data_IF_874374802504
#
_entry.id   IF_874374802504
#
_cell.length_a   1.000
_cell.length_b   1.000
_cell.length_c   1.000
_cell.angle_alpha   90.00
_cell.angle_beta   90.00
_cell.angle_gamma   90.00
#
_symmetry.space_group_name_H-M   'P 1'
#
loop_
_entity.id
_entity.type
_entity.pdbx_description
1 polymer ?
#
# COMPACT_ATOMS: atom_id res chain seq x y z
N UNK A 1 -12.28 30.84 -5.76
CA UNK A 1 -12.28 29.86 -4.85
C UNK A 1 -13.08 28.48 -4.57
N UNK A 2 -13.26 28.09 -6.32
CA UNK A 2 -14.10 27.16 -6.66
C UNK A 2 -13.20 25.93 -7.37
N UNK A 3 -11.99 25.95 -7.22
CA UNK A 3 -11.43 24.87 -7.98
C UNK A 3 -10.49 24.57 -7.06
N UNK A 4 -10.27 24.46 -6.02
CA UNK A 4 -9.64 24.18 -4.79
C UNK A 4 -10.61 22.50 -4.22
N UNK A 5 -12.03 22.86 -4.28
CA UNK A 5 -12.84 21.78 -3.84
C UNK A 5 -12.91 20.97 -4.56
N UNK A 6 -12.59 21.27 -6.20
CA UNK A 6 -12.56 19.79 -6.97
C UNK A 6 -11.26 19.26 -6.86
N UNK A 7 -10.30 19.10 -5.88
CA UNK A 7 -9.27 18.14 -5.98
C UNK A 7 -9.64 17.76 -4.54
N UNK A 8 -9.81 18.41 -3.13
CA UNK A 8 -10.29 17.64 -2.02
C UNK A 8 -11.47 16.53 -2.41
N UNK A 9 -12.53 16.88 -3.18
CA UNK A 9 -13.44 15.97 -3.37
C UNK A 9 -13.12 14.55 -3.72
N UNK A 10 -11.99 14.48 -4.73
CA UNK A 10 -10.93 13.64 -5.35
C UNK A 10 -10.74 12.87 -3.86
N UNK A 11 -9.83 13.50 -3.03
CA UNK A 11 -9.82 12.88 -2.06
C UNK A 11 -10.52 12.01 -0.99
N UNK A 12 -12.05 12.61 -1.36
CA UNK A 12 -13.08 12.21 -0.45
C UNK A 12 -13.43 10.67 -0.88
N UNK A 13 -13.15 10.15 -1.97
CA UNK A 13 -13.46 8.98 -2.91
C UNK A 13 -12.70 7.52 -1.81
N UNK A 14 -11.46 8.40 -1.21
CA UNK A 14 -10.07 7.29 -0.78
C UNK A 14 -10.69 7.69 0.63
N UNK A 15 -11.13 8.71 1.16
CA UNK A 15 -11.65 9.03 2.34
C UNK A 15 -13.04 6.94 2.51
N UNK A 16 -14.44 7.55 1.72
CA UNK A 16 -14.98 6.38 1.65
C UNK A 16 -14.41 5.22 1.03
N UNK A 17 -13.58 5.13 0.69
CA UNK A 17 -13.26 3.82 0.51
C UNK A 17 -12.76 3.35 1.85
N UNK A 18 -11.94 3.72 2.57
CA UNK A 18 -11.69 3.18 3.80
C UNK A 18 -12.41 3.29 4.62
N UNK A 19 -13.83 4.09 4.79
CA UNK A 19 -14.65 4.18 5.88
C UNK A 19 -15.35 2.33 5.29
N UNK A 20 -15.97 2.31 3.94
CA UNK A 20 -16.02 0.86 3.52
C UNK A 20 -15.73 -0.58 3.74
N UNK A 21 -13.95 -0.50 3.92
CA UNK A 21 -13.37 -1.27 3.86
C UNK A 21 -12.98 -1.54 5.45
N UNK A 22 -13.17 -0.64 6.34
CA UNK A 22 -13.50 -0.22 8.28
C UNK A 22 -15.22 -1.10 8.31
N UNK A 23 -15.65 -1.01 7.72
CA UNK A 23 -17.48 -1.38 7.85
C UNK A 23 -17.32 -2.90 7.47
N UNK A 24 -16.32 -3.69 6.45
CA UNK A 24 -16.40 -4.37 5.94
C UNK A 24 -15.70 -5.96 7.03
N UNK A 25 -15.06 -5.13 7.93
CA UNK A 25 -14.30 -5.90 8.71
C UNK A 25 -12.79 -6.59 8.30
N UNK A 26 -12.40 -5.40 7.05
CA UNK A 26 -11.04 -5.80 6.52
C UNK A 26 -10.05 -6.00 6.98
N UNK A 27 -10.00 -5.17 8.57
CA UNK A 27 -9.11 -4.86 9.59
C UNK A 27 -7.90 -6.29 9.58
N UNK A 28 -8.38 -7.41 9.53
CA UNK A 28 -7.58 -8.26 9.47
C UNK A 28 -6.51 -8.37 8.47
N UNK A 29 -7.21 -7.66 7.36
CA UNK A 29 -5.51 -7.67 6.35
C UNK A 29 -4.43 -7.09 6.72
N UNK A 30 -4.85 -5.95 7.65
CA UNK A 30 -3.20 -4.96 7.95
C UNK A 30 -2.68 -5.48 8.59
N UNK A 31 -2.60 -6.46 9.36
CA UNK A 31 -1.48 -6.87 9.34
C UNK A 31 -0.63 -8.06 8.74
N UNK A 32 -1.36 -8.45 7.71
CA UNK A 32 -0.51 -9.30 6.51
C UNK A 32 0.17 -8.58 5.77
N UNK A 33 -0.48 -7.09 4.90
CA UNK A 33 -0.35 -6.11 4.61
C UNK A 33 1.61 -5.58 5.35
N UNK A 34 1.30 -5.30 6.51
CA UNK A 34 2.36 -4.85 7.64
C UNK A 34 3.49 -6.11 7.40
N UNK A 35 3.04 -7.37 7.72
CA UNK A 35 4.03 -8.52 7.88
C UNK A 35 5.11 -8.16 6.11
N UNK A 36 4.04 -8.40 5.35
CA UNK A 36 4.82 -8.35 4.01
C UNK A 36 5.44 -7.25 3.35
N UNK A 37 4.76 -5.98 3.78
CA UNK A 37 6.03 -4.91 4.14
C UNK A 37 7.21 -5.07 4.96
N UNK A 38 7.23 -5.12 6.09
CA UNK A 38 8.59 -5.64 6.40
C UNK A 38 9.21 -6.33 5.74
N UNK A 39 9.12 -7.31 5.48
CA UNK A 39 10.02 -8.89 5.32
C UNK A 39 10.29 -8.20 3.27
N UNK A 40 9.70 -7.35 2.73
CA UNK A 40 10.06 -6.88 1.71
C UNK A 40 11.39 -5.74 2.23
N UNK A 41 11.05 -4.84 3.08
CA UNK A 41 12.13 -3.83 3.75
C UNK A 41 13.55 -4.67 4.26
N UNK A 42 12.96 -5.74 4.57
CA UNK A 42 14.02 -6.30 5.00
C UNK A 42 14.55 -7.03 3.72
N UNK A 43 14.12 -7.59 3.41
CA UNK A 43 14.71 -8.38 1.90
C UNK A 43 16.04 -6.74 0.98
N UNK A 44 14.91 -5.86 0.60
CA UNK A 44 15.52 -4.86 0.19
C UNK A 44 16.73 -4.06 0.69
N UNK A 45 16.83 -4.38 2.39
CA UNK A 45 17.96 -3.72 3.19
C UNK A 45 19.19 -4.72 3.48
N UNK A 46 18.58 -6.23 3.31
CA UNK A 46 19.60 -7.27 3.64
C UNK A 46 20.69 -7.50 2.74
N UNK A 47 19.90 -7.45 0.96
CA UNK A 47 20.87 -7.55 -0.16
C UNK A 47 21.75 -6.64 -0.66
N UNK A 48 23.08 -6.77 -0.93
CA UNK A 48 23.49 -5.96 -1.27
C UNK A 48 22.91 -5.19 -3.08
N UNK A 49 21.88 -6.14 -3.60
CA UNK A 49 21.15 -5.21 -4.83
C UNK A 49 19.42 -6.02 -4.44
N UNK A 50 18.65 -4.99 -3.81
CA UNK A 50 17.30 -5.13 -3.96
C UNK A 50 16.54 -5.96 -4.94
N UNK A 51 17.15 -5.50 -6.55
CA UNK A 51 16.97 -6.15 -7.22
C UNK A 51 17.23 -7.94 -7.84
N UNK A 52 18.40 -7.82 -7.18
CA UNK A 52 18.89 -9.57 -7.50
C UNK A 52 17.68 -10.30 -7.32
N UNK A 53 16.89 -10.92 -6.29
CA UNK A 53 16.03 -12.12 -6.36
C UNK A 53 14.71 -11.89 -7.76
N UNK A 54 14.51 -10.76 -8.12
CA UNK A 54 13.64 -10.44 -9.54
C UNK A 54 14.30 -10.63 -10.87
N UNK A 55 15.62 -10.67 -10.86
CA UNK A 55 16.28 -10.85 -12.45
C UNK A 55 16.59 -12.39 -12.68
N UNK A 56 16.47 -13.27 -11.31
CA UNK A 56 16.38 -14.40 -11.35
C UNK A 56 14.77 -15.20 -11.84
N UNK A 57 13.97 -14.41 -11.57
CA UNK A 57 12.74 -15.19 -11.76
C UNK A 57 12.29 -14.70 -13.39
N UNK A 58 12.95 -13.77 -14.16
CA UNK A 58 12.65 -13.32 -15.76
C UNK A 58 13.45 -13.94 -16.61
N UNK A 59 13.83 -14.91 -16.08
CA UNK A 59 14.81 -16.06 -16.86
C UNK A 59 14.52 -17.64 -16.88
#
# INVERSE_FOLDING_TARGET
>A
MKQLTHILDKFGIVKEFFIFLKERKLWWMTPIIVMLLLLGLLIVFTEGSAVAPFIYTLF
#
